data_IF_127425070930
#
_entry.id   IF_127425070930
#
_cell.length_a   1.000
_cell.length_b   1.000
_cell.length_c   1.000
_cell.angle_alpha   90.00
_cell.angle_beta   90.00
_cell.angle_gamma   90.00
#
_symmetry.space_group_name_H-M   'P 1'
#
loop_
_entity.id
_entity.type
_entity.pdbx_description
1 polymer ?
#
# COMPACT_ATOMS: atom_id res chain seq x y z
N UNK A 1 -5.51 -7.06 16.32
CA UNK A 1 -6.62 -7.12 15.23
C UNK A 1 -7.25 -8.71 15.66
N UNK A 2 -8.55 -8.45 15.33
CA UNK A 2 -8.96 -9.93 15.13
C UNK A 2 -10.40 -10.39 13.61
N UNK A 3 -10.49 -11.71 14.13
CA UNK A 3 -11.68 -11.50 12.69
C UNK A 3 -12.89 -10.54 13.72
N UNK A 4 -13.91 -10.67 13.26
CA UNK A 4 -15.09 -10.08 13.67
C UNK A 4 -16.56 -10.35 12.74
N UNK A 5 -17.69 -10.42 12.87
CA UNK A 5 -18.94 -10.53 12.68
C UNK A 5 -19.39 -9.43 12.99
N UNK A 6 -20.93 -9.12 12.12
CA UNK A 6 -22.09 -8.73 12.48
C UNK A 6 -22.66 -9.06 13.28
N UNK A 7 -23.79 -9.26 14.39
CA UNK A 7 -24.47 -9.49 14.94
C UNK A 7 -25.31 -8.88 15.45
N UNK A 8 -27.00 -9.02 15.05
CA UNK A 8 -27.94 -7.60 15.60
C UNK A 8 -27.40 -6.49 15.49
N UNK A 9 -26.15 -5.80 14.47
CA UNK A 9 -25.90 -4.64 14.15
C UNK A 9 -24.78 -4.10 15.32
N UNK A 10 -23.96 -5.13 15.76
CA UNK A 10 -22.60 -5.43 16.44
C UNK A 10 -22.04 -5.94 15.88
N UNK A 11 -20.83 -5.52 16.07
CA UNK A 11 -19.43 -6.42 15.88
C UNK A 11 -19.11 -7.08 17.07
N UNK A 12 -18.89 -8.34 16.60
CA UNK A 12 -18.61 -9.92 17.84
C UNK A 12 -17.29 -10.09 17.08
N UNK A 13 -16.72 -10.52 18.23
CA UNK A 13 -15.12 -11.55 17.94
C UNK A 13 -15.84 -12.79 17.08
N UNK A 14 -14.74 -13.12 16.33
CA UNK A 14 -15.73 -14.24 15.29
C UNK A 14 -14.22 -15.26 15.41
N UNK A 15 -14.17 -16.32 15.78
CA UNK A 15 -13.24 -17.41 16.01
C UNK A 15 -12.71 -17.73 14.04
N UNK A 16 -13.80 -17.92 13.40
CA UNK A 16 -13.59 -18.13 11.79
C UNK A 16 -13.10 -16.82 11.30
N UNK A 17 -12.72 -17.16 9.77
CA UNK A 17 -12.30 -15.85 8.95
C UNK A 17 -13.95 -15.32 8.61
N UNK A 18 -14.36 -14.84 8.47
CA UNK A 18 -15.35 -14.12 8.22
C UNK A 18 -15.47 -12.72 6.63
N UNK A 19 -13.85 -12.44 6.82
CA UNK A 19 -13.77 -11.25 5.71
C UNK A 19 -13.60 -9.54 6.27
N UNK A 20 -14.29 -9.61 7.57
CA UNK A 20 -14.65 -8.65 8.37
C UNK A 20 -13.73 -8.65 9.49
N UNK A 21 -12.23 -7.45 9.77
CA UNK A 21 -11.83 -7.34 10.85
C UNK A 21 -11.78 -5.92 11.89
N UNK A 22 -11.68 -6.36 13.23
CA UNK A 22 -11.64 -5.28 13.74
C UNK A 22 -10.48 -5.37 14.96
N UNK A 23 -10.14 -4.01 14.98
CA UNK A 23 -9.75 -4.00 16.37
C UNK A 23 -9.96 -3.72 17.51
N UNK A 24 -8.97 -4.89 18.33
CA UNK A 24 -9.64 -5.22 19.81
C UNK A 24 -8.97 -4.15 20.72
N UNK A 25 -9.73 -3.64 21.58
CA UNK A 25 -9.45 -3.12 22.75
C UNK A 25 -9.73 -2.90 24.07
N UNK A 26 -8.84 -3.80 25.10
CA UNK A 26 -9.38 -4.06 26.06
C UNK A 26 -9.00 -2.91 27.15
N UNK A 27 -9.87 -3.28 27.78
CA UNK A 27 -10.02 -1.76 29.27
C UNK A 27 -9.84 -2.10 30.61
N UNK A 28 -9.62 -1.61 31.03
CA UNK A 28 -9.34 -1.85 32.97
C UNK A 28 -10.08 -2.43 33.72
N UNK A 29 -11.11 -2.17 32.97
CA UNK A 29 -12.43 -2.63 33.87
C UNK A 29 -13.01 -3.97 33.42
N UNK A 30 -11.97 -4.77 32.58
CA UNK A 30 -12.58 -6.15 31.78
C UNK A 30 -13.57 -6.08 30.66
N UNK A 31 -13.59 -4.89 30.39
CA UNK A 31 -14.79 -4.72 28.95
C UNK A 31 -13.87 -4.68 27.46
N UNK A 32 -14.14 -4.73 26.87
CA UNK A 32 -13.50 -4.50 25.66
C UNK A 32 -14.46 -3.96 24.33
N UNK A 33 -13.27 -3.09 22.98
CA UNK A 33 -14.23 -2.27 22.71
C UNK A 33 -13.56 -3.03 21.29
N UNK A 34 -14.66 -2.86 20.23
CA UNK A 34 -14.58 -3.35 18.97
C UNK A 34 -14.40 -2.24 17.96
N UNK A 35 -13.71 -2.30 17.24
CA UNK A 35 -13.23 -0.88 16.27
C UNK A 35 -13.27 -1.52 14.81
N UNK A 36 -14.52 -1.48 14.19
CA UNK A 36 -14.04 -2.18 12.61
C UNK A 36 -13.10 -1.58 12.14
N UNK A 37 -12.10 -2.41 11.17
CA UNK A 37 -11.20 -2.03 10.26
C UNK A 37 -11.84 -1.71 8.99
N UNK A 38 -12.12 -0.31 9.03
CA UNK A 38 -12.36 0.11 7.46
C UNK A 38 -10.97 0.68 6.84
N UNK A 39 -9.92 1.69 7.30
CA UNK A 39 -9.15 1.98 6.13
C UNK A 39 -9.16 3.67 6.16
N UNK A 40 -9.59 4.44 7.33
CA UNK A 40 -9.48 5.51 7.38
C UNK A 40 -8.55 5.98 7.93
N UNK A 41 -7.35 6.65 7.10
CA UNK A 41 -6.14 7.59 7.90
C UNK A 41 -6.13 8.75 7.47
N UNK A 42 -5.83 9.40 8.76
CA UNK A 42 -5.61 11.00 9.31
C UNK A 42 -4.14 10.99 10.05
N UNK A 43 -3.82 12.19 9.25
CA UNK A 43 -2.20 12.60 9.41
C UNK A 43 -2.79 14.70 9.95
N UNK A 44 -2.62 14.71 10.94
CA UNK A 44 -2.83 15.79 11.77
C UNK A 44 -1.40 16.29 11.91
N UNK A 45 -1.25 17.25 12.02
CA UNK A 45 0.15 18.40 11.74
C UNK A 45 1.31 17.41 11.72
N UNK A 46 1.71 16.64 11.36
CA UNK A 46 2.80 15.64 11.47
C UNK A 46 3.88 16.30 11.01
N UNK A 47 5.33 16.66 11.98
CA UNK A 47 6.51 16.78 11.58
C UNK A 47 7.36 15.70 11.56
N UNK A 48 8.15 15.76 10.88
CA UNK A 48 8.84 14.87 11.31
C UNK A 48 10.31 14.83 10.70
N UNK A 49 11.64 14.10 11.22
CA UNK A 49 13.00 13.87 10.52
C UNK A 49 13.39 12.89 10.93
N UNK A 50 14.34 11.90 9.95
CA UNK A 50 14.87 10.63 10.37
C UNK A 50 16.13 11.14 11.42
N UNK A 51 16.84 12.40 11.40
CA UNK A 51 17.59 12.77 12.60
C UNK A 51 17.62 14.05 12.88
N UNK A 52 18.06 14.71 14.02
CA UNK A 52 17.46 16.08 14.42
C UNK A 52 17.89 16.68 13.98
N UNK A 53 18.88 17.37 12.76
CA UNK A 53 19.61 18.03 12.01
C UNK A 53 18.70 18.27 10.86
N UNK A 54 18.02 17.07 10.39
CA UNK A 54 17.15 17.33 9.30
C UNK A 54 15.66 17.23 9.47
N UNK A 55 15.03 18.23 9.10
CA UNK A 55 13.51 17.89 9.05
C UNK A 55 13.04 17.40 7.81
N UNK A 56 12.23 16.57 7.37
CA UNK A 56 11.90 15.80 6.35
C UNK A 56 10.59 15.99 5.78
N UNK A 57 9.48 16.13 6.78
CA UNK A 57 7.74 16.62 6.79
C UNK A 57 7.43 17.66 7.16
N UNK A 58 7.25 18.61 7.07
CA UNK A 58 6.35 20.23 7.55
C UNK A 58 5.08 20.44 7.40
N UNK A 59 4.92 20.01 8.68
CA UNK A 59 3.05 20.13 8.76
C UNK A 59 2.02 19.76 8.22
N UNK A 60 2.43 18.32 7.85
CA UNK A 60 1.52 17.11 6.96
C UNK A 60 0.41 17.06 7.47
N UNK A 61 -1.05 17.53 6.79
CA UNK A 61 -2.34 17.23 7.08
C UNK A 61 -2.84 16.55 5.76
N UNK A 62 -3.13 15.47 6.48
CA UNK A 62 -3.67 14.91 5.29
C UNK A 62 -4.81 13.71 5.63
N UNK A 63 -6.14 13.63 4.97
CA UNK A 63 -6.73 12.35 5.24
C UNK A 63 -7.44 11.31 3.69
N UNK A 64 -7.57 10.32 4.26
CA UNK A 64 -7.94 9.11 3.40
C UNK A 64 -9.34 8.44 4.15
N UNK A 65 -10.38 8.17 3.22
CA UNK A 65 -11.67 7.72 3.65
C UNK A 65 -11.31 6.33 3.40
N UNK A 66 -11.91 5.10 3.56
CA UNK A 66 -12.12 4.01 3.54
C UNK A 66 -12.56 4.04 1.46
N UNK A 67 -11.69 2.75 0.95
CA UNK A 67 -11.89 3.13 -0.49
C UNK A 67 -11.04 4.26 -1.51
N UNK A 68 -10.69 5.14 -0.63
CA UNK A 68 -10.15 6.13 -1.40
C UNK A 68 -8.71 5.47 -1.99
N UNK A 69 -8.33 6.11 -3.39
CA UNK A 69 -7.15 6.22 -3.85
C UNK A 69 -6.46 7.65 -3.61
N UNK A 70 -5.43 8.06 -2.60
CA UNK A 70 -4.10 8.62 -2.71
C UNK A 70 -3.18 8.43 -3.20
N UNK A 71 -3.08 9.82 -4.17
CA UNK A 71 -1.47 9.44 -5.22
C UNK A 71 -0.91 10.62 -4.04
N UNK A 72 0.33 10.34 -4.52
CA UNK A 72 1.50 10.83 -3.98
C UNK A 72 2.58 11.67 -5.18
N UNK A 73 2.65 12.80 -5.62
CA UNK A 73 3.27 13.04 -6.69
C UNK A 73 4.15 13.70 -6.71
N UNK A 74 5.19 14.51 -7.00
CA UNK A 74 6.13 15.04 -7.02
C UNK A 74 7.47 14.92 -7.14
N UNK A 75 9.07 15.63 -7.15
CA UNK A 75 10.20 15.63 -7.36
C UNK A 75 10.73 14.28 -6.24
N UNK A 76 11.82 13.57 -6.69
CA UNK A 76 12.38 12.81 -5.68
C UNK A 76 13.13 13.47 -4.48
N UNK A 77 13.12 12.86 -3.33
CA UNK A 77 13.01 13.98 -1.81
C UNK A 77 12.08 14.78 -1.78
N UNK A 78 10.87 14.98 -2.23
CA UNK A 78 10.15 15.80 -1.55
C UNK A 78 9.13 15.34 -0.51
N UNK A 79 9.55 13.92 0.39
CA UNK A 79 8.94 13.20 1.32
C UNK A 79 7.98 11.98 0.99
N UNK A 80 7.60 12.06 0.05
CA UNK A 80 6.58 10.92 -0.67
C UNK A 80 6.65 9.13 0.03
N UNK A 81 7.86 9.28 0.00
CA UNK A 81 8.41 7.58 0.88
C UNK A 81 8.05 7.90 2.50
N UNK A 82 8.84 8.92 2.68
CA UNK A 82 8.58 9.31 3.89
C UNK A 82 7.18 9.12 4.49
N UNK A 83 6.52 9.63 4.23
CA UNK A 83 4.81 9.75 4.77
C UNK A 83 4.50 8.40 4.75
N UNK A 84 4.51 7.06 3.04
CA UNK A 84 4.68 5.44 3.63
C UNK A 84 5.44 5.28 4.45
N UNK A 85 6.26 5.31 4.53
CA UNK A 85 7.25 4.98 5.90
C UNK A 85 6.46 4.96 7.19
N UNK A 86 5.74 6.12 7.44
CA UNK A 86 5.25 6.70 8.75
C UNK A 86 3.81 6.00 9.38
N UNK A 87 3.24 5.60 7.37
CA UNK A 87 2.03 4.93 7.90
C UNK A 87 2.27 3.46 8.07
N UNK A 88 3.03 3.06 7.59
CA UNK A 88 3.81 1.63 8.03
C UNK A 88 4.25 0.96 9.63
N UNK A 89 4.79 2.45 10.36
CA UNK A 89 5.12 3.62 11.55
C UNK A 89 6.57 2.04 11.45
N UNK A 90 6.94 2.09 10.40
CA UNK A 90 8.26 2.26 10.56
C UNK A 90 9.75 2.91 11.26
N UNK A 91 9.02 4.01 11.81
CA UNK A 91 8.93 5.32 12.29
C UNK A 91 7.97 5.76 13.34
N UNK A 92 8.55 6.01 14.64
CA UNK A 92 7.66 6.90 15.19
C UNK A 92 7.59 8.71 15.04
N UNK A 93 6.62 9.58 15.26
CA UNK A 93 6.28 10.80 14.90
C UNK A 93 6.42 10.84 16.52
N UNK A 94 7.59 12.07 16.90
CA UNK A 94 7.31 13.24 17.78
C UNK A 94 6.22 14.17 17.53
N UNK A 95 5.92 14.80 17.03
CA UNK A 95 4.86 16.02 16.52
C UNK A 95 3.92 15.16 15.89
N UNK A 96 2.53 15.47 16.29
CA UNK A 96 1.26 15.70 15.43
C UNK A 96 0.69 14.26 16.17
N UNK A 97 0.14 13.69 14.91
CA UNK A 97 -0.86 12.46 14.88
C UNK A 97 -1.01 11.69 13.77
N UNK A 98 -1.42 10.39 13.96
CA UNK A 98 -1.65 9.81 13.19
C UNK A 98 -2.67 8.96 13.59
N UNK A 99 -3.53 8.84 13.08
CA UNK A 99 -4.83 8.02 13.42
C UNK A 99 -5.33 7.04 11.99
N UNK A 100 -5.72 5.49 12.70
CA UNK A 100 -5.85 4.68 11.71
C UNK A 100 -7.21 4.11 12.70
N UNK A 101 -8.35 4.25 11.66
CA UNK A 101 -9.82 4.40 11.85
C UNK A 101 -10.35 5.11 13.32
N UNK A 102 -9.91 6.03 13.39
CA UNK A 102 -9.68 6.92 14.56
C UNK A 102 -8.89 6.74 15.88
N UNK A 103 -7.85 5.23 15.32
CA UNK A 103 -7.39 5.20 16.70
C UNK A 103 -5.77 5.87 16.52
N UNK A 104 -5.03 6.21 17.37
CA UNK A 104 -3.83 7.08 17.33
C UNK A 104 -2.44 5.92 16.80
N UNK A 105 -2.11 5.36 16.05
CA UNK A 105 -1.60 4.00 15.48
C UNK A 105 -0.41 4.18 16.32
N UNK A 106 0.11 4.91 17.38
CA UNK A 106 1.02 4.65 18.29
C UNK A 106 0.61 3.72 19.53
N UNK A 107 -1.20 3.72 19.58
CA UNK A 107 -1.80 3.00 20.86
C UNK A 107 -1.86 1.31 19.89
N UNK A 108 -1.42 1.54 18.41
CA UNK A 108 -1.68 -0.05 18.06
C UNK A 108 -0.75 -1.02 18.17
N UNK A 109 -0.47 -2.57 18.18
CA UNK A 109 1.04 -3.10 18.26
C UNK A 109 1.27 -3.24 16.76
N UNK A 110 2.14 -3.22 16.61
CA UNK A 110 3.18 -2.72 15.32
C UNK A 110 2.90 -4.09 14.77
N UNK A 111 3.16 -5.03 14.96
CA UNK A 111 2.48 -6.46 14.39
C UNK A 111 1.35 -6.65 13.76
N UNK A 112 0.19 -6.00 14.58
CA UNK A 112 -1.36 -5.90 14.14
C UNK A 112 -1.43 -5.00 12.87
N UNK A 113 -0.77 -3.67 13.18
CA UNK A 113 -0.73 -2.28 12.44
C UNK A 113 -0.59 -3.04 11.12
N UNK A 114 0.59 -3.60 10.75
CA UNK A 114 1.24 -4.01 9.38
C UNK A 114 0.39 -5.08 9.05
N UNK A 115 0.07 -5.81 9.90
CA UNK A 115 -0.96 -7.21 9.73
C UNK A 115 -1.91 -6.73 8.67
N UNK A 116 -2.37 -5.12 9.18
CA UNK A 116 -3.92 -4.62 8.44
C UNK A 116 -3.33 -4.24 7.08
N UNK A 117 -2.16 -4.00 7.17
CA UNK A 117 -1.31 -2.90 5.59
C UNK A 117 -0.40 -4.02 4.78
N UNK A 118 -1.13 -4.23 3.31
CA UNK A 118 -0.70 -4.53 2.20
C UNK A 118 0.10 -3.63 1.86
N UNK A 119 1.80 -4.23 1.34
CA UNK A 119 2.74 -3.10 1.15
C UNK A 119 3.28 -4.36 -0.39
N UNK A 120 3.54 -2.98 -1.70
CA UNK A 120 4.01 -3.40 -2.66
C UNK A 120 5.25 -2.09 -3.03
N UNK A 121 6.57 -2.60 -2.50
CA UNK A 121 7.43 -1.36 -2.96
C UNK A 121 8.38 -1.85 -4.20
N UNK A 122 9.28 -0.28 -4.61
CA UNK A 122 10.42 -0.52 -5.32
C UNK A 122 10.84 -1.77 -5.21
N UNK A 123 11.05 -2.04 -4.41
CA UNK A 123 12.90 -3.28 -4.00
C UNK A 123 11.97 -4.53 -3.36
N UNK A 124 11.74 -5.24 -4.21
CA UNK A 124 10.79 -6.87 -4.00
C UNK A 124 11.69 -8.00 -3.30
N UNK A 125 11.89 -8.02 -1.91
CA UNK A 125 12.36 -8.62 -0.85
C UNK A 125 11.79 -10.21 -1.56
N UNK A 126 12.21 -11.28 -1.97
CA UNK A 126 12.18 -12.33 -2.08
C UNK A 126 12.79 -13.29 -1.26
N UNK A 127 12.58 -14.20 -0.48
CA UNK A 127 13.22 -15.34 0.35
C UNK A 127 13.74 -16.88 -0.59
N UNK A 128 14.61 -17.15 -0.32
CA UNK A 128 14.99 -18.73 -0.50
C UNK A 128 13.52 -19.92 0.02
N UNK A 129 13.35 -20.22 -1.15
CA UNK A 129 11.82 -21.35 -0.93
C UNK A 129 10.99 -20.96 -2.62
N UNK A 130 10.18 -21.96 -2.47
CA UNK A 130 9.20 -22.18 -3.80
C UNK A 130 8.64 -20.70 -4.09
N UNK A 131 8.57 -20.32 -5.29
CA UNK A 131 7.28 -19.46 -5.86
C UNK A 131 5.79 -18.96 -4.73
N UNK A 132 5.57 -20.58 -4.84
CA UNK A 132 3.84 -21.04 -3.69
C UNK A 132 4.56 -20.08 -2.28
N UNK A 133 5.93 -20.79 -1.62
CA UNK A 133 5.99 -20.37 -0.77
C UNK A 133 6.67 -18.52 -0.58
N UNK A 134 6.76 -18.22 -1.55
CA UNK A 134 7.25 -16.50 -1.60
C UNK A 134 5.78 -15.86 -1.42
N UNK A 135 4.55 -16.55 -2.32
CA UNK A 135 3.07 -15.55 -2.62
C UNK A 135 2.40 -15.80 -0.97
N UNK A 136 2.61 -17.11 -0.40
CA UNK A 136 1.41 -17.44 0.83
C UNK A 136 2.44 -17.03 2.25
N UNK A 137 3.45 -16.34 1.84
CA UNK A 137 3.57 -15.68 2.79
C UNK A 137 3.06 -14.10 3.31
N UNK A 138 2.18 -13.75 2.17
CA UNK A 138 1.53 -12.80 2.47
C UNK A 138 0.20 -13.42 3.08
N UNK A 139 0.32 -14.51 3.69
CA UNK A 139 -1.51 -15.39 4.31
C UNK A 139 -0.52 -16.57 4.51
N UNK A 140 -0.28 -17.09 5.75
CA UNK A 140 0.92 -18.49 5.64
C UNK A 140 -0.09 -19.19 5.85
N UNK A 141 -1.93 -19.20 6.38
CA UNK A 141 -2.50 -20.49 5.90
C UNK A 141 -3.43 -20.67 5.09
N UNK A 142 -2.98 -19.73 3.56
CA UNK A 142 -3.35 -19.64 2.81
C UNK A 142 -3.56 -21.21 1.69
N UNK A 143 -4.49 -21.82 0.92
CA UNK A 143 -4.33 -22.09 0.45
C UNK A 143 -3.98 -22.55 -0.69
N UNK A 144 -3.33 -23.24 -1.42
CA UNK A 144 -2.54 -23.62 -2.77
C UNK A 144 -3.42 -22.85 -3.27
N UNK A 145 -4.86 -23.03 -3.68
CA UNK A 145 -6.20 -22.70 -4.54
C UNK A 145 -6.13 -21.24 -4.14
N UNK A 146 -6.48 -20.71 -3.06
CA UNK A 146 -6.56 -18.94 -2.99
C UNK A 146 -4.85 -18.51 -3.66
N UNK A 147 -3.91 -19.29 -3.50
CA UNK A 147 -2.40 -18.41 -3.75
C UNK A 147 -2.50 -18.00 -5.08
N UNK A 148 -2.80 -19.44 -6.25
CA UNK A 148 -3.26 -19.65 -7.68
C UNK A 148 -4.02 -18.25 -7.77
N UNK A 149 -5.32 -18.31 -7.26
CA UNK A 149 -6.14 -17.01 -7.47
C UNK A 149 -5.58 -15.69 -7.55
N UNK A 150 -4.77 -15.71 -6.16
CA UNK A 150 -4.00 -14.31 -5.66
C UNK A 150 -2.92 -14.26 -7.03
N UNK A 151 -2.63 -14.81 -7.80
CA UNK A 151 -1.52 -14.50 -8.67
C UNK A 151 -2.16 -14.42 -10.48
N UNK A 152 -3.30 -15.14 -10.02
CA UNK A 152 -3.92 -15.01 -11.44
C UNK A 152 -4.10 -12.98 -11.32
N UNK A 153 -5.32 -12.66 -10.41
CA UNK A 153 -5.65 -11.45 -10.18
C UNK A 153 -4.11 -10.59 -10.22
N UNK A 154 -3.38 -10.92 -9.76
CA UNK A 154 -2.00 -9.89 -9.93
C UNK A 154 -1.29 -10.23 -10.93
N UNK A 155 -2.05 -10.87 -11.96
CA UNK A 155 -1.13 -10.76 -13.51
C UNK A 155 0.28 -11.76 -13.49
N UNK A 156 0.35 -12.75 -12.65
CA UNK A 156 1.79 -13.48 -12.31
C UNK A 156 1.37 -14.67 -12.97
N UNK A 157 -0.05 -15.39 -12.68
CA UNK A 157 -0.19 -16.88 -13.22
C UNK A 157 0.76 -17.04 -14.70
N UNK A 158 0.41 -16.43 -15.52
CA UNK A 158 1.25 -17.00 -16.85
C UNK A 158 2.42 -17.37 -16.99
N UNK A 159 3.14 -16.09 -16.38
CA UNK A 159 4.53 -16.40 -16.40
C UNK A 159 5.17 -17.30 -15.31
N UNK A 160 4.48 -17.20 -14.11
CA UNK A 160 4.79 -18.41 -13.18
C UNK A 160 4.46 -19.87 -13.84
N UNK A 161 3.15 -20.52 -14.98
CA UNK A 161 3.22 -21.35 -15.10
C UNK A 161 4.30 -21.27 -16.65
N UNK A 162 4.82 -20.58 -16.93
CA UNK A 162 6.15 -21.10 -17.95
C UNK A 162 7.45 -21.33 -16.83
N UNK A 163 7.85 -20.97 -16.04
CA UNK A 163 8.97 -21.59 -15.24
C UNK A 163 8.94 -23.23 -15.03
N UNK A 164 10.03 -23.74 -15.07
CA UNK A 164 10.26 -25.44 -15.06
C UNK A 164 9.68 -26.15 -14.06
N UNK A 165 9.64 -25.82 -13.07
CA UNK A 165 8.77 -26.24 -12.24
C UNK A 165 7.40 -25.40 -11.01
N UNK A 166 6.55 -24.58 -12.41
CA UNK A 166 5.56 -23.53 -11.92
C UNK A 166 5.94 -23.28 -10.57
N UNK A 167 4.69 -23.31 -10.02
CA UNK A 167 4.37 -22.59 -8.19
C UNK A 167 5.96 -23.49 -7.51
N UNK A 168 6.42 -24.61 -8.28
CA UNK A 168 7.57 -25.60 -6.90
C UNK A 168 8.72 -24.96 -7.24
N UNK A 169 8.98 -24.28 -8.92
CA UNK A 169 9.94 -23.66 -9.12
C UNK A 169 10.84 -22.69 -7.43
N UNK A 170 11.90 -23.33 -7.19
CA UNK A 170 13.00 -23.06 -6.37
C UNK A 170 13.81 -21.25 -6.68
N UNK A 171 13.57 -20.45 -5.87
CA UNK A 171 13.68 -19.29 -6.26
C UNK A 171 15.46 -19.36 -4.99
N UNK A 172 16.57 -19.00 -5.43
CA UNK A 172 17.86 -19.43 -4.51
C UNK A 172 17.68 -17.77 -4.52
N UNK A 173 18.58 -17.18 -3.38
CA UNK A 173 18.97 -15.93 -2.74
C UNK A 173 18.02 -14.86 -3.17
N UNK A 174 18.82 -14.27 -3.80
CA UNK A 174 17.62 -12.71 -4.25
C UNK A 174 16.84 -12.73 -5.40
N UNK A 175 16.57 -13.93 -5.78
CA UNK A 175 15.76 -14.67 -6.65
C UNK A 175 16.67 -14.67 -8.57
N UNK A 176 17.49 -14.67 -8.36
CA UNK A 176 18.31 -14.08 -9.30
C UNK A 176 18.07 -14.38 -10.75
N UNK A 177 17.10 -15.71 -10.78
CA UNK A 177 16.76 -16.13 -11.87
C UNK A 177 15.70 -15.02 -12.43
N UNK A 178 14.89 -14.38 -11.62
CA UNK A 178 13.38 -13.46 -12.63
C UNK A 178 14.19 -11.96 -12.55
N UNK A 179 13.59 -11.32 -13.50
CA UNK A 179 13.97 -10.46 -14.35
C UNK A 179 13.05 -9.19 -12.80
N UNK A 180 13.24 -8.01 -13.09
CA UNK A 180 12.56 -7.42 -11.98
C UNK A 180 11.18 -7.22 -12.48
N UNK A 181 10.64 -6.74 -13.24
CA UNK A 181 9.27 -6.73 -13.30
C UNK A 181 8.13 -8.63 -12.89
N UNK A 182 8.96 -9.63 -13.11
CA UNK A 182 8.64 -10.82 -12.61
C UNK A 182 8.33 -11.03 -11.26
N UNK A 183 9.80 -10.28 -10.41
CA UNK A 183 9.74 -10.33 -9.29
C UNK A 183 8.79 -9.23 -8.84
N UNK A 184 8.50 -8.27 -9.22
CA UNK A 184 7.41 -7.56 -8.61
C UNK A 184 6.17 -8.04 -8.63
N UNK A 185 5.58 -8.33 -9.80
CA UNK A 185 4.71 -9.77 -9.72
C UNK A 185 4.49 -10.34 -9.00
N UNK A 186 5.48 -11.30 -8.35
CA UNK A 186 5.34 -12.04 -7.17
C UNK A 186 4.84 -11.13 -6.01
N UNK A 187 5.34 -9.91 -5.71
CA UNK A 187 5.59 -8.76 -5.16
C UNK A 187 4.13 -8.42 -4.29
N UNK A 188 3.40 -8.03 -5.50
CA UNK A 188 1.97 -8.36 -5.80
C UNK A 188 0.77 -9.25 -5.75
N UNK A 189 0.96 -10.78 -6.00
CA UNK A 189 0.55 -11.79 -5.26
C UNK A 189 0.68 -11.61 -4.21
N UNK A 190 1.68 -11.29 -3.57
CA UNK A 190 1.69 -11.69 -2.23
C UNK A 190 0.87 -10.41 -1.27
N UNK A 191 0.61 -9.25 -1.93
CA UNK A 191 -0.27 -8.42 -1.21
C UNK A 191 -1.81 -8.95 -1.86
N UNK A 192 -2.41 -9.50 -2.70
CA UNK A 192 -3.32 -9.85 -3.06
C UNK A 192 -3.47 -11.01 -2.54
N UNK A 193 -2.89 -12.03 -1.85
CA UNK A 193 -3.28 -13.19 -0.92
C UNK A 193 -3.60 -12.54 0.13
N UNK A 194 -2.78 -11.52 0.79
CA UNK A 194 -3.23 -10.90 2.49
C UNK A 194 -4.30 -10.23 2.09
N UNK A 195 -4.97 -9.91 1.02
CA UNK A 195 -6.29 -9.44 1.44
C UNK A 195 -6.43 -8.01 2.04
N UNK A 196 -5.32 -7.20 2.39
CA UNK A 196 -5.90 -6.08 3.30
C UNK A 196 -6.67 -4.97 2.64
N UNK A 197 -7.41 -4.19 3.67
CA UNK A 197 -7.90 -3.37 2.82
C UNK A 197 -7.01 -2.29 2.78
N UNK A 198 -6.00 -1.73 3.11
CA UNK A 198 -5.22 -0.77 3.31
C UNK A 198 -3.64 -0.99 2.62
N UNK A 199 -3.94 -0.63 1.04
CA UNK A 199 -2.66 -0.48 0.35
C UNK A 199 -1.40 0.66 0.26
N UNK A 200 -0.47 -0.10 -0.07
CA UNK A 200 0.65 0.89 -0.20
C UNK A 200 1.51 0.36 -0.86
N UNK A 201 1.14 1.40 -2.23
CA UNK A 201 2.18 1.08 -3.42
C UNK A 201 3.19 2.05 -4.14
N UNK A 202 4.34 1.95 -4.54
CA UNK A 202 5.58 2.58 -5.07
C UNK A 202 5.45 1.60 -6.18
N UNK A 203 4.89 2.71 -7.31
CA UNK A 203 4.88 2.42 -8.45
C UNK A 203 6.45 3.00 -9.59
N UNK A 204 7.37 3.13 -8.87
CA UNK A 204 8.27 3.16 -9.74
C UNK A 204 9.31 1.83 -10.30
N UNK A 205 9.26 2.05 -11.82
CA UNK A 205 9.01 1.07 -12.82
C UNK A 205 10.72 1.28 -13.55
N UNK A 206 11.79 2.30 -13.22
CA UNK A 206 12.75 2.70 -14.17
C UNK A 206 13.80 1.47 -14.56
N UNK A 207 13.43 0.58 -14.10
CA UNK A 207 14.34 -0.97 -14.45
C UNK A 207 13.44 -2.24 -15.17
N UNK A 208 12.22 -1.76 -15.68
CA UNK A 208 11.82 -2.26 -16.40
C UNK A 208 10.86 -2.14 -17.87
N UNK A 209 11.44 -3.56 -18.97
CA UNK A 209 11.00 -2.97 -20.11
C UNK A 209 9.19 -2.79 -20.44
N UNK A 210 8.73 -2.05 -21.93
CA UNK A 210 7.62 -1.69 -21.55
C UNK A 210 6.42 -2.60 -21.64
N UNK A 211 7.09 -4.06 -21.73
CA UNK A 211 5.84 -5.15 -22.27
C UNK A 211 5.78 -5.65 -20.72
N UNK A 212 6.61 -5.96 -20.08
CA UNK A 212 6.67 -6.34 -18.72
C UNK A 212 5.97 -4.84 -18.14
N UNK A 213 6.54 -4.09 -18.32
CA UNK A 213 5.39 -2.35 -17.21
C UNK A 213 4.37 -2.39 -17.63
N UNK A 214 3.66 -3.05 -18.36
CA UNK A 214 2.05 -3.08 -19.10
C UNK A 214 1.45 -4.17 -18.12
N UNK A 215 2.28 -5.32 -18.40
CA UNK A 215 1.92 -6.29 -17.62
C UNK A 215 1.68 -6.27 -16.02
N UNK A 216 2.83 -5.73 -15.25
CA UNK A 216 2.56 -5.19 -13.97
C UNK A 216 2.05 -4.17 -13.41
N UNK A 217 1.58 -3.77 -14.45
CA UNK A 217 0.28 -2.24 -14.09
C UNK A 217 -0.65 -2.41 -14.39
N UNK A 218 -1.35 -3.79 -14.70
CA UNK A 218 -2.34 -4.11 -14.92
C UNK A 218 -2.77 -4.75 -13.91
N UNK A 219 -1.61 -5.66 -13.14
CA UNK A 219 -1.48 -6.33 -11.98
C UNK A 219 -1.92 -5.32 -10.67
N UNK A 220 -1.38 -4.22 -10.80
CA UNK A 220 -0.67 -2.97 -9.84
C UNK A 220 -2.39 -2.65 -9.62
N UNK A 221 -2.94 -2.27 -10.95
CA UNK A 221 -4.50 -1.97 -10.74
C UNK A 221 -5.49 -2.81 -10.02
N UNK A 222 -5.77 -3.80 -10.55
CA UNK A 222 -6.50 -5.23 -9.86
C UNK A 222 -5.71 -5.51 -8.56
N UNK A 223 -5.44 -4.51 -7.85
CA UNK A 223 -4.59 -5.20 -6.68
C UNK A 223 -5.32 -3.53 -5.86
N UNK A 224 -5.41 -2.31 -6.07
CA UNK A 224 -6.01 -1.25 -6.31
C UNK A 224 -7.57 -1.19 -5.97
N UNK A 225 -8.00 -2.05 -6.72
CA UNK A 225 -9.15 -1.81 -6.97
C UNK A 225 -10.09 -2.65 -5.10
N UNK A 226 -11.21 -1.42 -5.16
CA UNK A 226 -12.26 -1.71 -4.03
C UNK A 226 -11.16 -1.45 -2.12
N UNK A 227 -10.29 -1.22 -2.38
CA UNK A 227 -8.99 -0.69 -1.38
C UNK A 227 -8.67 0.49 -0.93
N UNK A 228 -8.42 1.02 0.17
CA UNK A 228 -7.99 2.51 0.93
C UNK A 228 -6.22 2.29 0.23
N UNK A 229 -6.24 3.39 -0.84
CA UNK A 229 -4.76 3.34 -1.70
C UNK A 229 -3.92 4.53 -1.10
N UNK A 230 -2.88 3.82 -0.90
CA UNK A 230 -1.38 5.53 -0.51
C UNK A 230 -0.46 4.80 -1.88
N UNK A 231 -0.41 5.90 -2.86
CA UNK A 231 0.38 5.30 -4.01
C UNK A 231 1.06 6.62 -4.49
N UNK A 232 2.64 6.01 -4.13
CA UNK A 232 3.25 6.83 -4.78
C UNK A 232 3.58 6.40 -6.22
N UNK A 233 2.74 7.45 -7.44
CA UNK A 233 2.51 7.41 -8.44
C UNK A 233 3.34 7.85 -9.82
N UNK A 234 3.96 7.09 -10.45
CA UNK A 234 4.72 7.63 -11.70
C UNK A 234 3.95 7.35 -13.26
N UNK A 235 2.80 6.33 -12.89
CA UNK A 235 1.80 6.66 -13.96
C UNK A 235 0.94 7.88 -13.81
N UNK A 236 0.39 8.17 -15.06
CA UNK A 236 -0.63 9.28 -15.14
C UNK A 236 -1.98 8.70 -15.27
N UNK A 237 -1.97 7.08 -15.40
CA UNK A 237 -3.17 6.97 -15.54
C UNK A 237 -3.75 6.72 -13.94
N UNK A 238 -3.05 6.02 -13.18
CA UNK A 238 -3.48 6.16 -12.11
C UNK A 238 -3.43 7.70 -10.80
N UNK A 239 -2.53 8.27 -11.09
CA UNK A 239 -2.73 9.93 -10.93
C UNK A 239 -4.31 10.51 -11.18
N UNK A 240 -4.50 10.31 -12.62
CA UNK A 240 -5.91 10.62 -12.91
C UNK A 240 -6.88 9.72 -12.18
N UNK A 241 -6.81 8.56 -12.21
CA UNK A 241 -8.39 7.76 -11.52
C UNK A 241 -7.66 7.78 -9.67
N UNK A 242 -6.90 8.98 -9.38
CA UNK A 242 -7.27 8.79 -8.20
C UNK A 242 -7.86 10.17 -7.31
N UNK A 243 -8.98 9.48 -6.26
CA UNK A 243 -9.91 10.33 -5.46
C UNK A 243 -9.04 11.13 -5.17
N UNK A 244 -7.87 11.72 -4.64
CA UNK A 244 -7.44 12.68 -4.15
C UNK A 244 -5.51 12.69 -4.53
N UNK A 245 -5.22 13.92 -4.87
CA UNK A 245 -3.80 13.83 -5.40
C UNK A 245 -3.36 15.11 -4.44
N UNK A 246 -1.66 14.35 -3.96
CA UNK A 246 -0.81 15.54 -2.93
C UNK A 246 0.20 15.56 -3.35
N UNK A 247 0.49 16.92 -4.18
CA UNK A 247 1.48 17.18 -4.68
C UNK A 247 2.58 17.81 -3.87
N UNK A 248 3.65 17.18 -3.68
CA UNK A 248 4.20 16.89 -2.51
C UNK A 248 5.97 18.05 -2.99
N UNK A 249 6.30 19.06 -2.66
CA UNK A 249 7.56 19.52 -2.61
C UNK A 249 8.11 20.13 -1.25
N UNK A 250 9.49 19.48 -0.85
CA UNK A 250 9.79 19.66 -0.06
C UNK A 250 9.54 19.39 1.43
N UNK A 251 9.07 18.63 1.14
CA UNK A 251 8.17 18.01 2.60
C UNK A 251 7.23 18.85 3.04
N UNK A 252 6.41 19.27 2.03
CA UNK A 252 4.95 19.81 1.74
C UNK A 252 3.63 19.34 1.20
N UNK A 253 2.80 19.19 1.52
CA UNK A 253 1.27 19.15 0.48
C UNK A 253 1.46 20.92 0.32
N UNK A 254 1.28 20.80 -0.68
CA UNK A 254 1.86 22.46 -1.67
C UNK A 254 0.38 22.76 -2.60
N UNK A 255 -0.57 21.54 -3.24
CA UNK A 255 -1.60 21.34 -3.80
C UNK A 255 -2.11 19.91 -3.56
N UNK A 256 -3.43 20.05 -3.00
CA UNK A 256 -4.52 18.76 -2.94
C UNK A 256 -5.72 19.34 -3.87
N UNK A 257 -6.46 17.78 -4.40
CA UNK A 257 -7.26 17.92 -5.18
C UNK A 257 -7.57 17.05 -6.30
N UNK A 258 -8.56 16.47 -6.80
CA UNK A 258 -8.65 15.45 -7.96
C UNK A 258 -7.95 16.03 -9.29
N UNK A 259 -7.72 15.26 -10.23
CA UNK A 259 -6.88 15.65 -11.60
C UNK A 259 -8.25 17.08 -11.72
N UNK A 260 -8.62 17.11 -11.96
CA UNK A 260 -9.82 18.00 -12.80
C UNK A 260 -9.34 18.97 -12.20
N UNK A 261 -9.98 19.41 -10.67
CA UNK A 261 -9.76 20.80 -10.22
C UNK A 261 -7.99 21.22 -9.64
N UNK A 262 -6.94 20.08 -10.12
CA UNK A 262 -5.51 20.46 -9.55
C UNK A 262 -5.07 20.85 -11.78
N UNK A 263 -5.57 20.92 -12.72
CA UNK A 263 -5.65 21.32 -13.74
C UNK A 263 -5.90 22.74 -13.86
N UNK A 264 -7.51 22.48 -13.61
CA UNK A 264 -7.93 24.18 -13.77
C UNK A 264 -7.48 25.09 -12.74
N UNK A 265 -6.79 24.79 -11.64
CA UNK A 265 -5.64 25.65 -11.16
C UNK A 265 -4.92 26.41 -11.24
N UNK A 266 -4.44 24.90 -12.25
CA UNK A 266 -2.73 25.75 -13.08
C UNK A 266 -1.58 25.98 -12.74
N UNK A 267 -1.51 25.36 -11.32
CA UNK A 267 -0.25 25.13 -10.37
C UNK A 267 0.55 23.83 -10.79
N UNK A 268 1.42 23.54 -9.60
CA UNK A 268 2.62 22.63 -9.67
C UNK A 268 2.25 21.42 -10.95
N UNK A 269 1.46 20.65 -10.07
CA UNK A 269 0.29 19.55 -10.83
C UNK A 269 0.19 19.96 -12.27
N UNK A 270 -0.35 21.02 -12.63
CA UNK A 270 -0.47 21.16 -13.86
C UNK A 270 0.82 21.44 -14.98
N UNK A 271 2.06 21.51 -14.42
CA UNK A 271 3.23 21.97 -14.53
C UNK A 271 3.87 20.47 -15.05
N UNK A 272 3.37 19.62 -13.66
CA UNK A 272 4.10 18.53 -13.96
C UNK A 272 3.43 17.10 -14.79
N UNK A 273 1.98 17.52 -14.81
CA UNK A 273 1.57 16.85 -16.11
C UNK A 273 1.20 17.35 -17.68
N UNK A 274 1.36 18.55 -17.99
CA UNK A 274 1.85 18.96 -19.43
C UNK A 274 2.96 18.76 -19.48
N UNK A 275 4.12 18.95 -18.64
CA UNK A 275 5.54 18.76 -19.13
C UNK A 275 6.01 16.92 -18.89
N UNK A 276 4.94 15.90 -18.68
CA UNK A 276 5.21 14.96 -19.05
C UNK A 276 4.86 14.33 -20.48
N UNK A 277 4.55 15.74 -20.92
CA UNK A 277 3.50 15.34 -22.63
C UNK A 277 4.23 15.94 -23.36
N UNK A 278 5.33 16.43 -22.43
CA UNK A 278 6.19 17.78 -23.51
C UNK A 278 7.44 16.62 -24.35
N UNK A 279 7.58 15.88 -23.04
CA UNK A 279 9.07 14.83 -23.58
C UNK A 279 8.43 13.48 -23.94
N UNK A 280 7.44 12.96 -23.82
CA UNK A 280 7.32 12.03 -24.79
C UNK A 280 6.34 12.32 -26.24
#
# INVERSE_FOLDING_TARGET
LVNASCENDKLVESEVRTGLWAWKHPHHDGTTTLTQLKGDVVFDHVDFSYTPDKQILHDISLYAKPGQKVAFVGATGAGKTTITNLINRFYDIADGKIRYDGININKIKKADLRRSLGIVLQDTNLFTGTVMENIRYGKLDATDEEVIEAAKRANAHYFISLLPEGYHTKLEGDASGLSQGQRQLLSIARAEVADTPVMILDEATSSIDTRTEAIVSKGMDALMEGRTVFVIAHRISTVQNSNAIMVMDQGRIIERGDHDELIAEKGKYHQLYTGAFEEA
#
